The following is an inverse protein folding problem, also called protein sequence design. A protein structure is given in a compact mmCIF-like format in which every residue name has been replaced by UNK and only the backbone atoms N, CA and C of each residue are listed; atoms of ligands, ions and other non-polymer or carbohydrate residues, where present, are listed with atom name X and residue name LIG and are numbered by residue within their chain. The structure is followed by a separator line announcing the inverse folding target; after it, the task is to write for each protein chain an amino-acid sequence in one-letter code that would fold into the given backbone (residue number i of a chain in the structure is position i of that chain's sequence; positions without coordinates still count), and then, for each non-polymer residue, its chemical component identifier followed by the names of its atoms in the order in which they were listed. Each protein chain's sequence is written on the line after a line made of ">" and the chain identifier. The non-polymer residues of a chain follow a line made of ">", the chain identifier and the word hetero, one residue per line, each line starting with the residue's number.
data_IF_989892250064
#
_entry.id   IF_989892250064
#
_cell.length_a   1.000
_cell.length_b   1.000
_cell.length_c   1.000
_cell.angle_alpha   90.00
_cell.angle_beta   90.00
_cell.angle_gamma   90.00
#
_symmetry.space_group_name_H-M   'P 1'
#
loop_
_entity.id
_entity.type
_entity.pdbx_description
1 polymer ?
#
# COMPACT_ATOMS: atom_id res chain seq x y z
N UNK A 1 5.81 12.73 -1.69
CA UNK A 1 5.94 11.20 -2.33
C UNK A 1 6.81 10.46 -0.94
N UNK A 2 6.46 9.30 -1.40
CA UNK A 2 7.04 8.47 0.04
C UNK A 2 7.41 7.06 -0.96
N UNK A 3 8.74 6.59 -0.57
CA UNK A 3 9.52 4.90 -0.82
C UNK A 3 9.21 4.20 0.25
N UNK A 4 8.35 2.99 -0.43
CA UNK A 4 7.99 1.86 0.08
C UNK A 4 8.18 0.87 0.08
N UNK A 5 8.43 0.07 1.15
CA UNK A 5 9.06 -1.81 0.98
C UNK A 5 8.81 -2.43 1.50
N UNK A 6 8.23 -3.66 1.20
CA UNK A 6 7.70 -4.97 1.96
C UNK A 6 8.65 -5.98 2.22
N UNK A 7 8.89 -6.15 2.76
CA UNK A 7 9.96 -7.11 2.96
C UNK A 7 9.37 -8.59 3.90
N UNK A 8 9.58 -9.63 3.48
CA UNK A 8 9.50 -11.03 4.17
C UNK A 8 8.05 -11.16 4.34
N UNK A 9 7.34 -11.09 3.34
CA UNK A 9 5.68 -11.19 3.39
C UNK A 9 5.51 -12.59 3.54
N UNK A 10 4.16 -13.12 4.44
CA UNK A 10 3.93 -14.16 4.86
C UNK A 10 3.05 -14.36 4.38
N UNK A 11 2.21 -13.65 3.19
CA UNK A 11 0.87 -13.84 2.73
C UNK A 11 1.12 -12.80 1.08
N UNK A 12 0.83 -13.07 0.33
CA UNK A 12 0.41 -12.18 -1.17
C UNK A 12 -0.53 -11.09 -0.36
N UNK A 13 -0.68 -9.73 -1.17
CA UNK A 13 -1.05 -8.53 -0.44
C UNK A 13 -1.05 -7.54 -1.65
N UNK A 14 -1.32 -6.30 -0.92
CA UNK A 14 -1.22 -5.00 -1.39
C UNK A 14 -1.50 -4.25 -0.56
N UNK A 15 -0.97 -2.38 -0.88
CA UNK A 15 -1.33 -1.13 -0.22
C UNK A 15 -1.54 -0.09 -0.73
N UNK A 16 -2.85 -0.04 -0.28
CA UNK A 16 -3.17 1.55 -1.04
C UNK A 16 -2.66 2.45 0.03
N UNK A 17 -2.02 4.25 -0.41
CA UNK A 17 -2.36 5.16 -0.26
C UNK A 17 -3.29 6.19 -0.55
N UNK A 18 -3.77 6.80 0.05
CA UNK A 18 -4.50 7.87 -0.02
C UNK A 18 -4.72 8.99 0.88
N UNK A 19 -5.24 10.14 0.38
CA UNK A 19 -4.69 11.65 1.17
C UNK A 19 -6.41 11.80 2.49
N UNK A 20 -5.80 11.43 4.04
CA UNK A 20 -6.67 11.47 5.10
C UNK A 20 -7.62 12.72 4.54
N UNK A 21 -9.08 12.60 5.33
CA UNK A 21 -10.31 13.22 5.09
C UNK A 21 -10.68 12.75 3.77
N UNK A 22 -10.31 11.73 2.79
CA UNK A 22 -10.98 11.17 1.91
C UNK A 22 -11.09 9.79 1.82
N UNK A 23 -12.14 9.18 1.11
CA UNK A 23 -12.54 7.78 0.65
C UNK A 23 -11.11 7.16 0.20
N UNK A 24 -10.93 5.82 0.92
CA UNK A 24 -10.51 5.19 0.48
C UNK A 24 -10.65 4.76 -1.14
N UNK A 25 -9.36 4.88 -2.01
CA UNK A 25 -9.83 4.21 -3.37
C UNK A 25 -9.94 2.63 -3.75
N UNK A 26 -10.08 1.86 -4.54
CA UNK A 26 -9.85 0.65 -4.73
C UNK A 26 -9.04 0.36 -4.91
N UNK A 27 -7.86 1.17 -5.93
CA UNK A 27 -6.69 1.22 -6.31
C UNK A 27 -5.26 0.64 -5.63
N UNK A 28 -4.66 -0.37 -5.85
CA UNK A 28 -3.46 -0.37 -4.78
C UNK A 28 -2.50 0.42 -5.84
N UNK A 29 -0.93 0.64 -4.69
CA UNK A 29 0.04 1.43 -5.36
C UNK A 29 1.07 0.01 -5.32
N UNK A 30 0.86 -0.63 -4.35
CA UNK A 30 2.30 -1.90 -4.45
C UNK A 30 1.14 -3.02 -3.72
N UNK A 31 1.98 -3.60 -4.85
CA UNK A 31 1.79 -5.62 -4.77
C UNK A 31 2.59 -5.98 -4.12
N UNK A 32 2.39 -7.07 -3.31
CA UNK A 32 3.38 -8.43 -3.49
C UNK A 32 2.99 -9.76 -3.70
N UNK A 33 3.92 -10.85 -3.68
CA UNK A 33 3.56 -12.34 -3.43
C UNK A 33 4.52 -12.68 -2.44
N UNK A 34 3.97 -13.82 -1.57
CA UNK A 34 4.45 -14.42 -0.46
C UNK A 34 5.87 -14.31 -0.75
N UNK A 35 7.06 -13.87 0.50
CA UNK A 35 8.43 -14.16 0.50
C UNK A 35 9.47 -13.39 -0.15
N UNK A 36 8.77 -12.45 -1.49
CA UNK A 36 8.78 -11.41 -2.05
C UNK A 36 9.11 -10.39 -1.26
N UNK A 37 10.58 -9.63 -1.39
CA UNK A 37 10.77 -8.60 -1.06
C UNK A 37 10.71 -7.26 -2.27
N UNK A 38 10.46 -6.66 -2.13
CA UNK A 38 9.90 -5.36 -3.18
C UNK A 38 9.04 -3.77 -2.74
N UNK A 39 10.16 -3.41 -3.37
CA UNK A 39 10.01 -1.34 -3.25
C UNK A 39 9.44 -0.64 -4.18
N UNK A 40 8.84 0.37 -3.89
CA UNK A 40 8.21 1.26 -5.24
C UNK A 40 7.70 2.53 -4.49
N UNK A 41 8.01 3.59 -5.47
CA UNK A 41 7.78 5.17 -4.73
C UNK A 41 6.91 5.42 -5.57
N UNK A 42 5.92 5.83 -4.40
CA UNK A 42 4.41 6.48 -4.84
C UNK A 42 4.78 7.57 -4.57
N UNK A 43 3.45 8.20 -5.52
CA UNK A 43 2.98 9.61 -5.19
C UNK A 43 1.76 9.75 -4.72
N UNK A 44 1.31 10.06 -3.81
CA UNK A 44 0.00 10.48 -2.98
C UNK A 44 -0.26 11.73 -2.98
N UNK A 45 -1.16 12.61 -3.12
CA UNK A 45 -1.40 13.71 -1.96
C UNK A 45 -1.83 13.54 -0.67
N UNK A 46 -1.36 14.92 -0.46
CA UNK A 46 -1.76 14.76 1.46
C UNK A 46 -3.00 15.16 1.53
N UNK A 47 -3.67 15.18 2.42
CA UNK A 47 -5.25 15.78 3.06
C UNK A 47 -4.68 17.14 3.60
N UNK A 48 -6.03 17.34 3.79
CA UNK A 48 -5.80 18.89 4.31
C UNK A 48 -5.35 19.14 5.83
N UNK A 49 -4.94 18.27 6.62
CA UNK A 49 -4.28 17.93 7.63
C UNK A 49 -2.66 17.78 7.50
N UNK A 50 -2.30 17.58 6.21
CA UNK A 50 -1.39 17.27 5.59
C UNK A 50 -0.70 16.01 6.03
N UNK A 51 -1.45 15.07 5.75
CA UNK A 51 -1.15 13.74 5.75
C UNK A 51 -1.86 12.64 5.05
N UNK A 52 -1.04 11.68 5.40
CA UNK A 52 -1.84 10.21 4.02
C UNK A 52 -1.98 9.16 5.20
N UNK A 53 -3.16 8.36 4.59
CA UNK A 53 -3.42 7.43 5.05
C UNK A 53 -3.01 6.44 4.30
N UNK A 54 -2.60 5.17 5.02
CA UNK A 54 -1.70 3.75 4.56
C UNK A 54 -2.69 2.30 5.00
N UNK A 55 -3.68 1.51 4.10
CA UNK A 55 -4.37 0.19 4.32
C UNK A 55 -2.86 -1.06 3.58
N UNK A 56 -2.91 -1.97 4.73
CA UNK A 56 -2.46 -3.22 3.64
C UNK A 56 -3.57 -4.46 3.99
N UNK A 57 -3.63 -4.74 3.12
CA UNK A 57 -4.66 -5.71 2.77
C UNK A 57 -3.79 -7.21 2.01
N UNK A 58 -3.85 -7.83 3.15
CA UNK A 58 -3.84 -9.65 2.66
C UNK A 58 -4.34 -10.16 1.81
N UNK A 59 -4.08 -10.53 0.77
CA UNK A 59 -4.67 -11.24 -0.58
C UNK A 59 -4.60 -12.50 -0.26
N UNK A 60 -6.00 -12.99 -0.56
CA UNK A 60 -6.29 -14.62 -0.16
C UNK A 60 -4.79 -15.26 -0.72
N UNK A 61 -4.85 -16.47 0.06
CA UNK A 61 -3.58 -17.75 -0.36
C UNK A 61 -3.86 -17.77 -1.59
N UNK A 62 -2.69 -18.10 -3.02
CA UNK A 62 -2.84 -18.78 -3.86
C UNK A 62 -3.82 -20.12 -3.50
N UNK A 63 -5.17 -20.10 -4.75
CA UNK A 63 -5.47 -21.55 -4.03
C UNK A 63 -4.96 -22.56 -4.59
#
# INVERSE_FOLDING_TARGET
>A
MLNVTVTDPKSDGHLTGWPTGTTRPDSSNLNWTTGSTVANLVTVPVGDDGKVEIANAVGAPPM
#
